data_IF_463556742249
#
_entry.id   IF_463556742249
#
_cell.length_a   1.000
_cell.length_b   1.000
_cell.length_c   1.000
_cell.angle_alpha   90.00
_cell.angle_beta   90.00
_cell.angle_gamma   90.00
#
_symmetry.space_group_name_H-M   'P 1'
#
loop_
_entity.id
_entity.type
_entity.pdbx_description
1 polymer ?
#
# COMPACT_ATOMS: atom_id res chain seq x y z
N UNK A 1 17.18 1.99 -3.37
CA UNK A 1 17.80 0.99 -2.44
C UNK A 1 18.11 2.12 -1.05
N UNK A 2 18.03 3.22 -1.32
CA UNK A 2 18.41 4.10 -0.22
C UNK A 2 20.39 4.48 0.01
N UNK A 3 20.87 4.79 0.58
CA UNK A 3 22.04 4.59 0.67
C UNK A 3 22.92 3.67 1.20
N UNK A 4 21.85 3.56 2.17
CA UNK A 4 22.38 2.29 3.55
C UNK A 4 22.62 1.06 3.17
N UNK A 5 21.18 0.50 2.52
CA UNK A 5 20.99 -0.64 2.77
C UNK A 5 21.67 -1.18 1.48
N UNK A 6 22.32 -2.63 1.57
CA UNK A 6 23.07 -3.56 0.69
C UNK A 6 21.80 -3.88 -0.32
N UNK A 7 20.71 -4.25 0.12
CA UNK A 7 19.57 -5.21 -0.69
C UNK A 7 18.40 -4.14 -0.80
N UNK A 8 17.69 -4.13 -1.55
CA UNK A 8 16.50 -3.90 -1.39
C UNK A 8 14.89 -4.75 -0.99
N UNK A 9 14.32 -4.26 -0.28
CA UNK A 9 13.47 -5.04 0.36
C UNK A 9 11.66 -4.79 -0.06
N UNK A 10 11.72 -3.81 -0.63
CA UNK A 10 10.33 -3.06 -1.02
C UNK A 10 10.41 -4.10 -1.93
N UNK A 11 8.96 -4.03 -2.68
CA UNK A 11 8.60 -4.27 -3.91
C UNK A 11 7.20 -3.32 -3.92
N UNK A 12 6.83 -3.07 -5.14
CA UNK A 12 6.07 -2.34 -5.47
C UNK A 12 5.27 -3.09 -7.22
N UNK A 13 3.98 -2.85 -7.46
CA UNK A 13 3.55 -3.58 -8.65
C UNK A 13 2.02 -2.13 -8.47
N UNK A 14 1.59 -2.35 -10.03
CA UNK A 14 0.81 -0.79 -10.72
C UNK A 14 0.25 -2.06 -12.06
N UNK A 15 -0.98 -1.78 -11.84
CA UNK A 15 -1.68 -1.78 -13.09
C UNK A 15 -3.39 -0.81 -13.07
N UNK A 16 -2.82 -0.41 -14.00
CA UNK A 16 -3.82 0.99 -14.70
C UNK A 16 -5.10 0.70 -15.15
N UNK A 17 -5.06 -0.61 -16.28
CA UNK A 17 -6.53 -1.22 -16.44
C UNK A 17 -7.30 -1.88 -15.43
N UNK A 18 -6.76 -2.25 -14.55
CA UNK A 18 -7.89 -2.70 -13.44
C UNK A 18 -7.40 -1.55 -11.98
N UNK A 19 -6.97 -0.43 -12.55
CA UNK A 19 -6.53 0.36 -11.06
C UNK A 19 -6.24 0.37 -9.78
N UNK A 20 -5.04 -0.72 -10.17
CA UNK A 20 -4.73 -1.58 -8.74
C UNK A 20 -3.05 -0.64 -8.85
N UNK A 21 -2.91 -0.61 -7.25
CA UNK A 21 -1.03 -0.05 -6.73
C UNK A 21 -1.18 -0.95 -5.81
N UNK A 22 -0.03 -1.45 -5.72
CA UNK A 22 0.61 -2.47 -4.59
C UNK A 22 1.81 -1.87 -3.96
N UNK A 23 2.34 -1.77 -2.91
CA UNK A 23 3.19 -1.34 -1.98
C UNK A 23 3.74 -2.46 -1.09
N UNK A 24 4.80 -3.21 -0.94
CA UNK A 24 4.90 -3.84 0.05
C UNK A 24 6.36 -3.89 0.69
N UNK A 25 7.24 -3.51 1.87
CA UNK A 25 8.18 -3.24 2.63
C UNK A 25 7.91 -4.32 3.47
N UNK A 26 9.33 -5.21 3.02
CA UNK A 26 9.98 -6.37 3.56
C UNK A 26 10.62 -6.48 4.59
N UNK A 27 10.70 -7.50 5.72
CA UNK A 27 11.27 -7.41 6.73
C UNK A 27 11.72 -8.74 6.87
N UNK A 28 12.76 -8.92 7.62
CA UNK A 28 13.48 -10.17 8.32
C UNK A 28 15.11 -10.13 8.09
N UNK A 29 15.68 -11.55 8.15
CA UNK A 29 17.07 -11.58 8.55
C UNK A 29 17.83 -11.77 6.73
N UNK A 30 18.79 -11.55 6.85
CA UNK A 30 19.83 -12.00 5.31
C UNK A 30 18.51 -11.41 4.53
N UNK A 31 18.20 -11.83 3.14
CA UNK A 31 17.17 -12.05 1.94
C UNK A 31 15.81 -12.14 2.37
N UNK A 32 15.77 -11.98 3.47
CA UNK A 32 14.26 -12.94 3.76
C UNK A 32 12.92 -11.53 4.04
N UNK A 33 12.93 -10.62 4.03
CA UNK A 33 12.53 -9.38 3.94
C UNK A 33 12.38 -9.31 2.33
N UNK A 34 13.03 -9.47 1.33
CA UNK A 34 13.22 -9.46 -0.29
C UNK A 34 11.80 -10.51 -0.87
N UNK A 35 12.33 -11.58 0.12
CA UNK A 35 11.43 -12.71 -0.48
C UNK A 35 10.12 -12.51 0.10
N UNK A 36 9.74 -11.86 1.22
CA UNK A 36 8.36 -11.81 1.45
C UNK A 36 7.93 -11.07 1.27
N UNK A 37 8.62 -9.39 0.48
CA UNK A 37 7.56 -8.38 -0.06
C UNK A 37 7.28 -8.59 -1.57
N UNK A 38 7.96 -9.92 -2.51
CA UNK A 38 8.13 -10.22 -3.36
C UNK A 38 7.10 -10.94 -3.80
N UNK A 39 7.16 -11.95 -3.03
CA UNK A 39 5.61 -12.98 -3.04
C UNK A 39 4.29 -11.87 -2.54
N UNK A 40 4.12 -11.41 -1.77
CA UNK A 40 3.18 -11.02 -1.41
C UNK A 40 2.48 -9.59 -2.26
N UNK A 41 3.64 -8.94 -2.91
CA UNK A 41 2.79 -8.40 -4.50
C UNK A 41 2.32 -9.49 -5.18
N UNK A 42 3.22 -9.86 -5.91
CA UNK A 42 3.53 -11.33 -6.88
C UNK A 42 1.73 -12.04 -6.70
N UNK A 43 1.72 -12.36 -5.70
CA UNK A 43 0.66 -13.22 -5.39
C UNK A 43 -0.71 -12.28 -5.25
N UNK A 44 -0.68 -11.25 -4.80
CA UNK A 44 -2.00 -10.48 -4.39
C UNK A 44 -2.09 -9.96 -5.49
N UNK A 45 -1.12 -9.05 -6.75
CA UNK A 45 -1.71 -9.00 -8.13
C UNK A 45 -2.43 -9.94 -9.22
N UNK A 46 -1.52 -11.01 -8.85
CA UNK A 46 -2.10 -11.93 -9.73
C UNK A 46 -3.69 -12.41 -9.19
N UNK A 47 -3.76 -12.54 -7.83
CA UNK A 47 -5.44 -13.11 -7.06
C UNK A 47 -6.18 -12.12 -7.40
N UNK A 48 -6.09 -10.73 -7.52
CA UNK A 48 -6.63 -9.91 -8.18
C UNK A 48 -6.96 -9.43 -9.51
N UNK A 49 -6.17 -9.53 -10.38
CA UNK A 49 -6.42 -9.53 -11.36
C UNK A 49 -7.51 -10.62 -12.29
N UNK A 50 -6.98 -12.20 -11.26
CA UNK A 50 -8.00 -13.22 -11.58
C UNK A 50 -9.56 -12.84 -11.00
N UNK A 51 -9.40 -12.19 -9.80
CA UNK A 51 -10.84 -12.09 -9.21
C UNK A 51 -11.78 -11.20 -9.99
N UNK A 52 -11.28 -10.05 -10.41
CA UNK A 52 -11.51 -8.89 -11.16
C UNK A 52 -11.79 -9.60 -12.49
N UNK A 53 -11.48 -10.53 -13.23
CA UNK A 53 -11.51 -10.79 -14.54
C UNK A 53 -13.24 -11.30 -13.73
N UNK A 54 -13.43 -12.50 -13.05
CA UNK A 54 -14.30 -13.23 -12.68
C UNK A 54 -15.80 -12.44 -11.43
N UNK A 55 -15.86 -11.37 -11.69
CA UNK A 55 -16.56 -10.59 -10.28
C UNK A 55 -18.11 -11.24 -10.11
N UNK A 56 -18.84 -11.85 -10.96
CA UNK A 56 -19.83 -12.68 -10.28
C UNK A 56 -19.54 -13.70 -9.75
N UNK A 57 -18.68 -14.09 -8.69
CA UNK A 57 -18.26 -14.88 -7.89
C UNK A 57 -18.59 -14.05 -6.59
N UNK A 58 -18.50 -12.76 -6.15
CA UNK A 58 -18.28 -11.60 -5.00
C UNK A 58 -19.29 -10.74 -5.03
N UNK A 59 -20.08 -11.01 -6.40
CA UNK A 59 -21.60 -10.06 -6.38
C UNK A 59 -22.71 -10.24 -5.50
N UNK A 60 -22.48 -11.77 -5.09
CA UNK A 60 -23.77 -12.07 -3.70
C UNK A 60 -23.19 -11.97 -2.50
N UNK A 61 -22.26 -11.27 -1.80
CA UNK A 61 -21.86 -10.57 -0.65
C UNK A 61 -23.02 -10.19 -0.15
N UNK A 62 -23.90 -10.45 0.67
CA UNK A 62 -24.82 -9.87 1.51
C UNK A 62 -24.00 -8.67 2.28
N UNK A 63 -22.81 -8.79 2.47
CA UNK A 63 -22.23 -7.46 3.47
C UNK A 63 -22.23 -6.06 2.81
N UNK A 64 -22.12 -4.78 3.05
CA UNK A 64 -22.09 -3.60 3.07
C UNK A 64 -20.96 -3.27 2.92
N UNK A 65 -20.15 -4.08 2.07
CA UNK A 65 -18.76 -3.90 1.75
C UNK A 65 -18.46 -3.77 0.32
N UNK A 66 -17.98 -2.87 -0.36
CA UNK A 66 -17.70 -3.19 -1.87
C UNK A 66 -17.02 -4.99 -2.43
N UNK A 67 -17.29 -5.37 -3.47
CA UNK A 67 -16.87 -6.68 -3.77
C UNK A 67 -15.26 -6.60 -3.69
N UNK A 68 -14.24 -5.37 -3.97
CA UNK A 68 -13.39 -5.24 -3.75
C UNK A 68 -12.82 -5.93 -2.80
N UNK A 69 -13.21 -4.89 -1.90
CA UNK A 69 -12.83 -5.52 -0.51
C UNK A 69 -12.86 -6.33 -0.20
N UNK A 70 -13.91 -7.51 -0.14
CA UNK A 70 -13.47 -9.05 -0.37
C UNK A 70 -12.54 -9.97 -0.99
N UNK A 71 -12.47 -9.54 -2.47
CA UNK A 71 -11.26 -9.71 -3.28
C UNK A 71 -10.03 -9.66 -2.97
N UNK A 72 -9.48 -8.01 -2.03
CA UNK A 72 -8.74 -7.90 -1.38
C UNK A 72 -8.53 -9.07 0.21
N UNK A 73 -9.33 -9.24 0.73
CA UNK A 73 -9.39 -9.92 2.05
C UNK A 73 -9.10 -11.51 1.53
N UNK A 74 -9.98 -12.15 0.65
CA UNK A 74 -9.66 -13.50 0.15
C UNK A 74 -7.50 -13.54 -0.12
N UNK A 75 -7.45 -12.89 -1.25
CA UNK A 75 -6.08 -12.53 -1.84
C UNK A 75 -5.21 -12.62 -0.48
N UNK A 76 -5.17 -11.61 0.93
CA UNK A 76 -4.17 -11.39 1.78
C UNK A 76 -4.31 -12.62 2.27
N UNK A 77 -5.42 -13.28 3.28
CA UNK A 77 -5.28 -13.91 3.32
C UNK A 77 -4.36 -15.35 3.12
N UNK A 78 -4.65 -15.80 1.73
CA UNK A 78 -4.26 -16.54 0.91
C UNK A 78 -2.64 -16.11 0.98
N UNK A 79 -2.41 -15.79 0.52
CA UNK A 79 -1.06 -14.58 0.61
C UNK A 79 -0.19 -14.79 2.38
N UNK A 80 -0.88 -14.42 2.71
CA UNK A 80 -0.11 -14.39 4.06
C UNK A 80 0.14 -16.03 4.40
N UNK A 81 -1.06 -17.03 4.21
CA UNK A 81 -0.45 -18.22 4.39
C UNK A 81 0.48 -19.14 3.61
N UNK A 82 0.80 -18.35 2.41
CA UNK A 82 1.63 -18.82 1.94
C UNK A 82 3.21 -18.38 2.39
N UNK A 83 3.41 -17.00 2.86
CA UNK A 83 4.27 -16.34 3.52
C UNK A 83 4.81 -17.07 4.63
N UNK A 84 3.94 -17.34 5.33
CA UNK A 84 3.65 -17.98 7.21
C UNK A 84 4.43 -19.27 6.93
N UNK A 85 3.58 -20.04 5.81
CA UNK A 85 4.23 -21.38 6.10
C UNK A 85 5.85 -21.42 5.19
N UNK A 86 6.18 -20.71 4.50
CA UNK A 86 6.97 -20.76 3.73
C UNK A 86 8.60 -20.18 4.83
N UNK A 87 8.11 -19.50 5.79
CA UNK A 87 8.89 -18.78 6.94
C UNK A 87 8.91 -19.96 8.26
N UNK A 88 8.27 -21.27 8.08
CA UNK A 88 8.24 -21.87 8.92
C UNK A 88 8.71 -23.06 8.42
N UNK A 89 9.02 -23.72 7.30
CA UNK A 89 9.41 -24.62 6.34
C UNK A 89 11.10 -24.56 6.11
N UNK A 90 11.74 -23.27 6.02
CA UNK A 90 12.49 -22.45 5.10
C UNK A 90 13.42 -21.76 5.97
N UNK A 91 14.52 -22.87 6.69
CA UNK A 91 15.01 -21.95 7.66
C UNK A 91 16.19 -20.59 7.20
N UNK A 92 16.21 -19.96 6.05
CA UNK A 92 16.77 -19.55 5.62
C UNK A 92 15.60 -18.16 5.10
N UNK A 93 14.25 -18.33 5.61
CA UNK A 93 13.55 -17.37 5.24
C UNK A 93 12.50 -17.21 6.72
N UNK A 94 13.06 -17.94 7.92
CA UNK A 94 12.60 -17.77 9.11
C UNK A 94 12.52 -16.42 9.62
N UNK A 95 11.39 -16.40 9.99
CA UNK A 95 11.09 -14.77 11.14
C UNK A 95 10.60 -13.59 9.04
N UNK A 96 10.44 -13.85 8.36
CA UNK A 96 10.13 -13.24 7.36
C UNK A 96 8.86 -12.62 6.85
N UNK A 97 8.69 -11.91 7.29
CA UNK A 97 7.32 -10.52 6.64
C UNK A 97 7.62 -9.14 6.34
N UNK A 98 6.35 -8.64 5.87
CA UNK A 98 6.49 -7.76 5.09
C UNK A 98 5.10 -7.11 5.82
N UNK A 99 5.28 -5.62 5.58
CA UNK A 99 4.18 -4.83 5.16
C UNK A 99 2.83 -4.59 4.13
N UNK A 100 1.92 -4.30 4.17
CA UNK A 100 0.92 -4.27 2.95
C UNK A 100 0.53 -2.72 2.93
N UNK A 101 0.47 -2.06 1.48
CA UNK A 101 -0.61 -1.23 1.01
C UNK A 101 -1.19 -1.44 -0.35
N UNK A 102 -2.51 -1.96 -0.12
CA UNK A 102 -3.26 -2.48 -1.49
C UNK A 102 -4.36 -1.27 -2.05
N UNK A 103 -4.46 -0.68 -3.08
CA UNK A 103 -5.45 0.37 -3.45
C UNK A 103 -5.88 -0.04 -4.65
N UNK A 104 -7.75 -0.21 -4.83
CA UNK A 104 -8.00 -0.49 -5.88
C UNK A 104 -9.03 0.63 -5.87
N UNK A 105 -8.69 1.35 -7.50
CA UNK A 105 -9.71 2.33 -7.89
C UNK A 105 -11.43 1.94 -8.29
N UNK A 106 -12.19 2.13 -8.06
CA UNK A 106 -13.75 1.15 -8.76
C UNK A 106 -14.25 2.98 -9.38
N UNK A 107 -15.49 2.91 -9.55
CA UNK A 107 -16.06 4.26 -10.37
C UNK A 107 -15.52 5.24 -9.66
N UNK A 108 -15.86 5.14 -8.34
CA UNK A 108 -15.86 6.46 -7.63
C UNK A 108 -15.20 6.66 -6.09
N UNK A 109 -15.17 5.39 -5.91
CA UNK A 109 -14.02 4.96 -5.14
C UNK A 109 -13.20 4.51 -4.92
N UNK A 110 -11.85 4.65 -3.82
CA UNK A 110 -11.18 3.69 -3.61
C UNK A 110 -11.01 2.63 -2.24
N UNK A 111 -10.96 1.63 -2.79
CA UNK A 111 -10.71 0.75 -1.39
C UNK A 111 -9.10 0.43 -1.08
N UNK A 112 -9.14 0.65 -0.09
CA UNK A 112 -7.51 0.62 0.72
C UNK A 112 -7.56 -0.77 1.32
N UNK A 113 -6.72 -1.77 1.34
CA UNK A 113 -6.19 -2.63 2.37
C UNK A 113 -5.05 -2.28 2.83
N UNK A 114 -4.62 -2.52 4.35
CA UNK A 114 -3.35 -1.75 4.60
C UNK A 114 -3.02 -2.77 6.05
N UNK A 115 -2.03 -3.15 5.79
CA UNK A 115 -0.74 -3.77 7.07
C UNK A 115 0.59 -3.35 7.32
N UNK A 116 0.91 -2.82 8.56
CA UNK A 116 1.93 -2.38 8.84
C UNK A 116 1.85 -0.74 8.74
N UNK A 117 3.53 -0.25 8.68
CA UNK A 117 3.48 1.56 8.60
C UNK A 117 4.11 1.78 7.60
N UNK A 118 3.63 1.28 6.32
CA UNK A 118 3.69 1.50 5.28
C UNK A 118 2.55 2.70 4.94
N UNK A 119 2.63 3.77 3.97
CA UNK A 119 1.64 4.62 4.18
C UNK A 119 1.18 4.79 2.82
N UNK A 120 -0.28 5.17 2.98
CA UNK A 120 -1.24 6.21 1.60
C UNK A 120 -1.67 7.21 2.05
N UNK A 121 -1.40 8.39 1.40
CA UNK A 121 -1.66 9.76 1.02
C UNK A 121 -2.47 10.37 0.24
N UNK A 122 -3.57 11.15 0.30
CA UNK A 122 -4.20 11.91 -0.41
C UNK A 122 -3.72 13.45 -0.71
N UNK A 123 -2.92 13.77 -1.39
CA UNK A 123 -3.60 14.81 -1.65
C UNK A 123 -4.64 15.53 -2.65
N UNK A 124 -5.62 16.54 -1.81
CA UNK A 124 -6.93 17.42 -2.75
C UNK A 124 -6.94 18.71 -2.20
N UNK A 125 -7.19 19.46 -2.92
CA UNK A 125 -7.14 20.80 -2.78
C UNK A 125 -6.07 21.66 -1.58
N UNK A 126 -4.91 21.23 -2.38
CA UNK A 126 -3.45 21.45 -1.45
C UNK A 126 -3.42 20.49 -0.60
N UNK A 127 -4.33 19.72 0.25
CA UNK A 127 -4.51 19.42 1.64
C UNK A 127 -3.58 18.00 1.28
N UNK A 128 -2.85 17.41 1.66
CA UNK A 128 -2.17 16.21 2.19
C UNK A 128 -2.91 15.41 3.34
N UNK A 129 -3.28 14.42 3.16
CA UNK A 129 -3.97 13.57 4.34
C UNK A 129 -3.78 12.14 4.04
N UNK A 130 -2.87 11.62 5.62
CA UNK A 130 -2.55 10.21 5.49
C UNK A 130 -3.51 9.84 5.64
N UNK A 131 -4.68 8.86 4.70
CA UNK A 131 -5.53 7.80 5.00
C UNK A 131 -5.56 6.00 5.84
N UNK A 132 -3.86 5.68 5.40
CA UNK A 132 -3.91 4.61 6.16
C UNK A 132 -2.90 5.11 7.83
N UNK A 133 -3.54 4.24 9.18
CA UNK A 133 -3.28 4.14 10.00
C UNK A 133 -2.02 3.49 10.62
N UNK A 134 -0.77 3.93 10.62
CA UNK A 134 0.36 2.86 11.31
C UNK A 134 0.01 1.52 12.07
N UNK A 135 0.19 0.29 11.93
CA UNK A 135 0.48 -0.43 12.94
C UNK A 135 1.94 -0.53 13.41
N UNK A 136 2.23 0.27 14.39
CA UNK A 136 3.55 0.98 14.87
C UNK A 136 3.14 0.47 16.08
N UNK A 137 3.88 0.72 17.32
CA UNK A 137 4.19 0.41 18.72
C UNK A 137 3.70 2.03 19.11
N UNK A 138 4.65 2.59 18.44
CA UNK A 138 4.01 4.20 18.61
C UNK A 138 2.97 4.93 18.54
N UNK A 139 2.07 4.57 17.28
CA UNK A 139 0.87 4.32 16.88
C UNK A 139 0.02 4.32 18.11
N UNK A 140 0.06 2.83 18.69
CA UNK A 140 -0.54 2.28 19.68
C UNK A 140 -0.29 3.21 20.50
N UNK A 141 0.26 3.84 21.40
CA UNK A 141 0.63 4.49 22.02
C UNK A 141 -0.23 5.86 22.34
N UNK A 142 0.31 6.21 21.22
CA UNK A 142 -0.55 7.81 20.97
C UNK A 142 -2.11 7.87 21.26
N UNK A 143 -2.99 6.33 20.84
CA UNK A 143 -3.78 5.82 20.99
C UNK A 143 -4.67 5.70 21.74
N UNK A 144 -3.83 5.41 22.59
CA UNK A 144 -3.50 5.24 24.20
C UNK A 144 -3.79 5.97 25.13
N UNK A 145 -3.26 7.53 24.28
CA UNK A 145 -2.77 8.61 25.13
C UNK A 145 -1.59 8.25 25.86
N UNK A 146 -0.66 6.97 26.16
CA UNK A 146 0.44 7.13 26.57
C UNK A 146 1.78 8.38 26.27
N UNK A 147 1.74 8.54 25.03
CA UNK A 147 2.76 9.27 24.72
C UNK A 147 1.88 10.70 23.56
N UNK A 148 2.25 11.98 23.78
CA UNK A 148 2.13 12.94 22.86
C UNK A 148 2.68 12.62 21.12
N UNK A 149 1.92 13.14 20.31
CA UNK A 149 2.75 13.65 18.91
C UNK A 149 3.82 14.09 19.26
N UNK A 150 4.32 14.87 20.09
CA UNK A 150 5.72 15.47 19.54
C UNK A 150 7.03 14.98 20.52
N UNK A 151 6.36 14.08 21.61
CA UNK A 151 7.02 12.87 22.29
C UNK A 151 7.25 11.51 21.43
N UNK A 152 6.58 11.42 20.62
CA UNK A 152 6.56 9.99 19.46
C UNK A 152 7.58 10.47 18.40
N UNK A 153 7.65 11.93 18.17
CA UNK A 153 8.46 12.56 16.99
C UNK A 153 9.98 12.60 17.71
N UNK A 154 10.19 13.04 18.65
CA UNK A 154 11.57 12.27 19.30
C UNK A 154 11.94 10.73 19.66
N UNK A 155 11.13 9.77 19.62
CA UNK A 155 11.18 8.56 20.03
C UNK A 155 12.19 8.35 19.01
N UNK A 156 13.11 7.18 19.68
CA UNK A 156 14.20 6.34 19.00
C UNK A 156 13.21 4.78 18.53
N UNK A 157 12.16 4.20 18.83
CA UNK A 157 11.54 3.32 18.49
C UNK A 157 10.46 3.37 17.42
N UNK A 158 10.43 4.24 16.59
CA UNK A 158 9.58 4.35 15.26
C UNK A 158 9.57 3.34 14.46
N UNK A 159 10.63 1.93 14.67
CA UNK A 159 10.26 1.04 13.77
C UNK A 159 9.97 0.10 14.21
N UNK A 160 8.92 -0.22 14.85
CA UNK A 160 8.55 -1.38 15.65
C UNK A 160 6.95 -1.41 15.53
N UNK A 161 6.98 -2.42 14.18
CA UNK A 161 5.73 -2.83 13.43
C UNK A 161 5.09 -3.84 14.35
N UNK A 162 3.89 -3.50 14.74
CA UNK A 162 3.19 -4.44 15.33
C UNK A 162 2.44 -5.78 14.88
N UNK A 163 2.08 -5.42 13.22
CA UNK A 163 1.12 -6.48 12.29
C UNK A 163 2.07 -6.20 10.95
N UNK A 164 1.86 -7.54 10.59
CA UNK A 164 2.86 -7.59 8.98
C UNK A 164 2.61 -8.67 8.32
N UNK A 165 2.17 -9.13 7.16
CA UNK A 165 1.86 -10.88 6.09
C UNK A 165 3.25 -11.29 6.90
N UNK A 166 3.07 -13.06 6.87
CA UNK A 166 4.02 -13.93 7.36
C UNK A 166 4.24 -14.19 8.88
N UNK A 167 4.28 -13.58 9.47
CA UNK A 167 4.67 -12.84 10.94
C UNK A 167 3.48 -14.26 11.63
N UNK A 168 2.66 -14.00 11.63
CA UNK A 168 1.97 -14.84 12.08
C UNK A 168 0.81 -15.87 11.38
N UNK A 169 -0.05 -17.14 11.85
CA UNK A 169 -0.93 -17.75 10.79
C UNK A 169 -1.65 -17.24 10.30
N UNK A 170 -2.64 -16.21 10.72
CA UNK A 170 -3.71 -15.20 10.57
C UNK A 170 -3.43 -13.56 10.71
N UNK A 171 -3.55 -12.88 10.28
CA UNK A 171 -3.76 -11.61 9.77
C UNK A 171 -4.96 -11.13 9.73
N UNK A 172 -5.25 -9.92 9.99
CA UNK A 172 -5.86 -8.81 10.25
C UNK A 172 -5.75 -7.46 9.25
N UNK A 173 -6.53 -7.64 8.11
CA UNK A 173 -6.18 -6.85 7.04
C UNK A 173 -6.98 -5.35 7.31
N UNK A 174 -6.69 -4.45 7.39
CA UNK A 174 -7.56 -3.42 7.74
C UNK A 174 -7.74 -2.47 6.24
N UNK A 175 -9.32 -2.54 6.20
CA UNK A 175 -10.26 -1.70 5.05
C UNK A 175 -10.90 -0.98 5.47
N UNK A 176 -10.82 0.23 4.53
CA UNK A 176 -11.18 1.25 3.82
C UNK A 176 -11.55 1.98 3.02
N UNK A 177 -12.58 2.25 2.64
CA UNK A 177 -13.14 2.84 1.94
C UNK A 177 -13.08 4.76 1.33
N UNK A 178 -12.31 5.37 0.36
CA UNK A 178 -12.33 6.25 0.17
C UNK A 178 -13.44 7.29 -1.17
N UNK A 179 -13.68 8.26 -1.24
CA UNK A 179 -14.29 9.00 -2.23
C UNK A 179 -13.26 9.30 -2.90
N UNK A 180 -13.19 9.05 -4.30
CA UNK A 180 -12.20 9.76 -5.40
C UNK A 180 -12.99 10.70 -6.25
N UNK A 181 -12.19 11.81 -6.22
CA UNK A 181 -12.10 13.17 -7.07
C UNK A 181 -11.43 13.16 -8.26
N UNK A 182 -11.80 13.97 -9.65
CA UNK A 182 -10.88 14.26 -10.45
C UNK A 182 -9.48 15.67 -9.87
N UNK A 183 -8.23 15.20 -10.25
CA UNK A 183 -7.23 16.08 -9.74
C UNK A 183 -6.99 15.51 -7.88
N UNK A 184 -7.38 14.60 -7.39
CA UNK A 184 -6.89 13.69 -6.55
C UNK A 184 -5.64 13.14 -7.02
N UNK A 185 -4.45 13.17 -5.97
CA UNK A 185 -3.55 12.85 -6.15
C UNK A 185 -3.14 11.52 -5.15
N UNK A 186 -2.85 10.16 -5.29
CA UNK A 186 -2.55 9.58 -4.22
C UNK A 186 -1.17 9.15 -3.94
N UNK A 187 -0.25 8.99 -2.90
CA UNK A 187 1.20 8.62 -2.90
C UNK A 187 1.21 7.89 -2.07
N UNK A 188 2.17 6.54 -2.57
CA UNK A 188 1.88 4.79 -1.59
C UNK A 188 3.22 5.22 -1.61
N UNK A 189 3.68 5.41 -0.01
CA UNK A 189 5.30 4.49 -0.25
C UNK A 189 5.74 3.91 1.22
N UNK A 190 6.87 3.47 1.33
CA UNK A 190 7.52 2.54 2.28
C UNK A 190 7.84 3.77 3.56
N UNK A 191 8.39 3.32 4.77
CA UNK A 191 8.81 4.07 6.05
C UNK A 191 10.08 4.77 5.75
N UNK A 192 11.01 4.41 4.69
CA UNK A 192 11.85 5.17 3.91
C UNK A 192 11.72 6.29 3.83
N UNK A 193 10.69 6.82 2.68
CA UNK A 193 9.81 7.90 2.88
C UNK A 193 9.57 9.00 3.78
N UNK A 194 8.92 8.01 4.65
CA UNK A 194 8.24 9.15 5.39
C UNK A 194 8.72 8.97 6.74
N UNK A 195 9.64 8.45 7.26
CA UNK A 195 10.47 9.16 8.36
C UNK A 195 11.47 9.98 7.91
N UNK A 196 11.97 9.93 6.65
CA UNK A 196 12.77 10.89 6.67
C UNK A 196 12.32 12.24 5.70
N UNK A 197 11.45 12.42 5.30
CA UNK A 197 10.54 13.66 4.64
C UNK A 197 9.26 13.72 5.16
N UNK A 198 9.14 14.98 6.01
CA UNK A 198 7.81 15.32 6.90
C UNK A 198 6.72 15.21 5.53
N UNK A 199 5.63 15.50 5.67
CA UNK A 199 4.17 15.62 5.52
C UNK A 199 4.09 16.94 4.59
N UNK A 200 4.47 18.09 4.96
CA UNK A 200 4.69 19.50 4.76
C UNK A 200 5.52 19.43 3.55
N UNK A 201 6.20 18.79 3.37
CA UNK A 201 7.46 18.75 2.68
C UNK A 201 7.00 17.93 1.31
N UNK A 202 6.49 16.78 1.57
CA UNK A 202 6.16 15.83 0.95
C UNK A 202 4.77 16.49 -0.01
N UNK A 203 3.38 17.11 0.93
CA UNK A 203 2.93 18.15 0.06
C UNK A 203 3.37 18.99 -0.74
N UNK A 204 4.16 19.33 -0.65
CA UNK A 204 4.65 21.09 -1.39
C UNK A 204 5.69 19.84 -2.84
N UNK A 205 6.46 18.87 -2.66
CA UNK A 205 6.98 18.13 -3.77
C UNK A 205 5.53 17.90 -4.58
N UNK A 206 4.84 17.49 -4.01
CA UNK A 206 3.55 16.54 -5.19
C UNK A 206 2.65 18.13 -5.95
N UNK A 207 2.73 19.06 -4.78
CA UNK A 207 1.77 20.37 -5.36
C UNK A 207 2.85 20.95 -6.62
N UNK A 208 3.68 21.70 -6.40
CA UNK A 208 5.26 21.80 -7.19
C UNK A 208 5.52 21.06 -8.38
N UNK A 209 4.82 19.73 -8.48
CA UNK A 209 5.54 18.82 -9.69
C UNK A 209 4.22 19.39 -11.22
N UNK A 210 3.41 19.71 -10.78
CA UNK A 210 2.02 20.29 -11.85
C UNK A 210 2.39 19.04 -12.70
N UNK A 211 1.53 18.29 -12.24
CA UNK A 211 0.94 17.15 -13.22
C UNK A 211 1.95 16.27 -13.53
N UNK A 212 3.69 16.30 -13.32
CA UNK A 212 4.88 15.45 -13.54
C UNK A 212 5.17 14.77 -12.82
N UNK A 213 3.97 13.40 -12.58
CA UNK A 213 4.47 12.46 -11.27
C UNK A 213 5.92 12.25 -11.08
N UNK A 214 6.13 11.93 -12.58
CA UNK A 214 7.27 11.24 -12.49
C UNK A 214 8.71 11.83 -12.25
N UNK A 215 8.37 13.42 -11.79
CA UNK A 215 9.23 14.37 -11.77
C UNK A 215 9.27 14.31 -9.84
N UNK A 216 7.50 14.21 -9.74
CA UNK A 216 7.79 14.20 -8.11
C UNK A 216 7.94 13.02 -7.18
N UNK A 217 8.13 11.82 -8.19
CA UNK A 217 8.52 9.88 -7.14
C UNK A 217 10.11 10.78 -7.16
N UNK A 218 10.78 11.32 -8.40
CA UNK A 218 12.36 11.66 -8.25
C UNK A 218 12.28 12.44 -7.00
N UNK A 219 12.01 13.32 -6.98
CA UNK A 219 12.10 14.49 -5.90
C UNK A 219 12.20 13.79 -4.55
N UNK A 220 11.03 13.20 -4.78
CA UNK A 220 10.59 12.07 -3.08
C UNK A 220 11.85 11.51 -2.63
N UNK A 221 12.13 10.87 -3.81
CA UNK A 221 13.45 9.83 -3.44
C UNK A 221 14.63 10.48 -3.21
N UNK A 222 14.98 11.50 -4.10
CA UNK A 222 16.08 12.32 -3.59
C UNK A 222 16.21 12.82 -2.33
N UNK A 223 15.01 13.73 -2.17
CA UNK A 223 14.86 14.28 -0.40
C UNK A 223 15.10 13.30 0.27
N UNK A 224 14.73 12.17 0.00
CA UNK A 224 14.80 11.09 1.16
C UNK A 224 16.45 10.59 1.13
N UNK A 225 16.70 10.45 0.69
CA UNK A 225 18.39 10.36 0.26
C UNK A 225 19.31 11.70 0.81
N UNK A 226 18.93 12.77 0.76
CA UNK A 226 19.94 13.48 1.09
C UNK A 226 19.37 14.18 2.66
N UNK A 227 18.15 13.60 2.83
CA UNK A 227 17.67 13.66 4.62
C UNK A 227 18.45 12.13 4.96
N UNK A 228 19.42 11.32 4.26
CA UNK A 228 20.21 9.93 4.88
C UNK A 228 20.10 8.92 4.36
N UNK A 229 19.14 8.41 3.51
CA UNK A 229 18.85 7.40 2.44
C UNK A 229 18.89 5.93 3.60
N UNK A 230 18.09 6.07 4.63
CA UNK A 230 18.75 4.90 5.89
C UNK A 230 18.08 3.54 5.71
N UNK A 231 17.16 3.69 4.33
CA UNK A 231 16.43 2.36 4.54
C UNK A 231 15.65 2.46 2.86
N UNK A 232 15.66 1.53 2.48
CA UNK A 232 14.51 1.47 1.03
C UNK A 232 13.82 2.28 0.68
N UNK A 233 13.53 2.80 -0.21
CA UNK A 233 12.70 4.33 -0.43
C UNK A 233 11.83 4.10 -1.52
N UNK A 234 10.66 3.57 -1.28
CA UNK A 234 9.89 3.01 -2.21
C UNK A 234 8.33 3.61 -2.50
N UNK A 235 8.01 4.31 -3.65
CA UNK A 235 6.64 5.37 -4.13
C UNK A 235 6.37 4.72 -5.20
N UNK A 236 4.80 5.43 -4.99
CA UNK A 236 4.09 5.08 -6.38
C UNK A 236 3.41 6.40 -6.37
N UNK A 237 2.82 6.87 -7.54
CA UNK A 237 2.17 8.18 -7.46
C UNK A 237 1.28 7.80 -8.38
N UNK A 238 -0.32 7.94 -8.27
CA UNK A 238 -1.47 7.91 -9.10
C UNK A 238 -2.19 9.41 -9.18
N UNK A 239 -2.72 9.98 -10.54
CA UNK A 239 -3.22 11.07 -10.17
C UNK A 239 -4.33 10.55 -10.92
N UNK A 240 -5.64 11.01 -10.47
CA UNK A 240 -7.13 10.64 -11.23
C UNK A 240 -7.25 11.63 -12.01
N UNK A 241 -7.34 11.51 -13.07
CA UNK A 241 -7.04 12.63 -14.47
C UNK A 241 -9.12 12.41 -15.13
N UNK A 242 -8.88 11.49 -14.74
CA UNK A 242 -10.84 11.27 -15.20
C UNK A 242 -11.36 10.05 -14.11
N UNK A 243 -12.75 9.90 -13.80
CA UNK A 243 -13.50 8.89 -13.11
C UNK A 243 -12.82 7.29 -13.78
N UNK A 244 -12.28 6.65 -12.58
CA UNK A 244 -11.96 5.44 -13.29
C UNK A 244 -12.84 4.17 -13.99
N UNK A 245 -12.49 3.92 -15.08
CA UNK A 245 -13.92 2.95 -15.54
C UNK A 245 -12.65 1.90 -16.07
N UNK A 246 -13.23 0.28 -14.90
CA UNK A 246 -12.13 -0.67 -15.27
C UNK A 246 -12.93 -0.79 -16.91
N UNK A 247 -11.51 -1.79 -17.78
CA UNK A 247 -11.79 -1.49 -19.26
C UNK A 247 -12.68 -2.97 -19.39
N UNK A 248 -13.10 -3.94 -18.72
CA UNK A 248 -13.98 -5.04 -18.38
C UNK A 248 -15.44 -4.80 -18.42
N UNK A 249 -15.90 -3.30 -18.29
CA UNK A 249 -17.17 -3.23 -17.87
C UNK A 249 -17.93 -4.23 -18.87
N UNK A 250 -18.75 -5.38 -18.24
CA UNK A 250 -19.34 -6.51 -18.99
C UNK A 250 -20.70 -5.30 -19.77
N UNK A 251 -20.78 -3.94 -19.17
CA UNK A 251 -21.85 -3.30 -19.65
C UNK A 251 -22.13 -3.13 -21.19
N UNK A 252 -21.16 -2.97 -22.00
CA UNK A 252 -20.79 -3.03 -23.35
C UNK A 252 -21.62 -4.17 -24.51
N UNK A 253 -22.07 -5.07 -23.75
CA UNK A 253 -22.91 -6.10 -24.28
C UNK A 253 -24.15 -5.90 -23.99
N UNK A 254 -25.00 -5.22 -23.19
CA UNK A 254 -26.39 -5.40 -22.88
C UNK A 254 -27.29 -4.37 -24.15
N UNK A 255 -26.49 -3.65 -24.46
CA UNK A 255 -26.88 -2.50 -25.25
C UNK A 255 -26.48 -2.99 -26.91
N UNK A 256 -26.03 -4.20 -27.48
CA UNK A 256 -26.24 -4.42 -28.86
C UNK A 256 -26.86 -5.54 -29.02
N UNK A 257 -27.74 -5.99 -28.56
CA UNK A 257 -29.13 -6.66 -29.05
C UNK A 257 -30.69 -6.21 -29.15
N UNK A 258 -30.35 -5.35 -29.68
CA UNK A 258 -31.86 -4.69 -30.64
C UNK A 258 -31.84 -4.12 -31.69
N UNK A 259 -31.35 -4.77 -32.53
CA UNK A 259 -31.81 -4.01 -33.91
C UNK A 259 -31.77 -5.57 -35.01
#
# INVERSE_FOLDING_TARGET
MGLLREHNEDAIASDCSIGLLLLADGMGGYKAGEVASEIAVLMIAAELTEAMQHPIRYKQSSARRLPEAKMMLDAVKKTNATIYQISQNEPQCAGMGTTLVVAIFTRNQLVVGHIGDSRLYRLRDQVLTQLTEDHSLIQEQINAGLISLEQAESSTKKNLVTRALGVDETVELELQDFDVLVGDVYLLCSDGLSDLVKDTTIAKILHDANDDMTLAASKLVDTANDNGGFDNISVIIAQVNKPFIAKNSWVKNLFKSKR
#
